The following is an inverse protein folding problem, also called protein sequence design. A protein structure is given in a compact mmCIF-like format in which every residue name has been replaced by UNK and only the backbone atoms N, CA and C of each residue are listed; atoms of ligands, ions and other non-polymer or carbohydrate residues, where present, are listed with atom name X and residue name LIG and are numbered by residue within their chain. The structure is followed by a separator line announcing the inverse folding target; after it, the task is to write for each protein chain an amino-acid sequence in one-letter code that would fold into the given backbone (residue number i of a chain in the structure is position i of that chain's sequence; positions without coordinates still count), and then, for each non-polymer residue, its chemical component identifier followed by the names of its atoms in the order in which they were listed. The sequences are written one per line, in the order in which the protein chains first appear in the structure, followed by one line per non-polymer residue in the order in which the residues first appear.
data_IF_836691392937
#
_entry.id   IF_836691392937
#
_cell.length_a   1.000
_cell.length_b   1.000
_cell.length_c   1.000
_cell.angle_alpha   90.00
_cell.angle_beta   90.00
_cell.angle_gamma   90.00
#
_symmetry.space_group_name_H-M   'P 1'
#
loop_
_entity.id
_entity.type
_entity.pdbx_description
1 polymer ?
#
# COMPACT_ATOMS: atom_id res chain seq x y z
N UNK A 1 -22.77 2.01 -19.33
CA UNK A 1 -23.11 3.17 -18.80
C UNK A 1 -21.99 2.67 -17.44
N UNK A 2 -22.00 3.44 -16.58
CA UNK A 2 -21.79 3.25 -15.24
C UNK A 2 -22.97 3.62 -14.42
N UNK A 3 -23.25 2.69 -13.67
CA UNK A 3 -24.65 3.12 -12.42
C UNK A 3 -24.51 4.46 -11.76
N UNK A 4 -25.76 5.21 -12.03
CA UNK A 4 -26.34 5.99 -11.45
C UNK A 4 -26.12 6.93 -9.94
N UNK A 5 -26.55 5.43 -9.11
CA UNK A 5 -26.63 5.44 -7.55
C UNK A 5 -25.97 4.55 -6.88
N UNK A 6 -26.10 3.12 -7.03
CA UNK A 6 -25.76 2.01 -6.34
C UNK A 6 -24.55 1.34 -6.99
N UNK A 7 -23.53 1.71 -6.88
CA UNK A 7 -22.64 0.98 -6.95
C UNK A 7 -21.94 0.00 -6.42
N UNK A 8 -22.27 -0.13 -5.05
CA UNK A 8 -22.35 -1.22 -4.29
C UNK A 8 -22.87 -2.24 -3.82
N UNK A 9 -23.27 -3.44 -4.24
CA UNK A 9 -24.58 -4.15 -3.90
C UNK A 9 -24.85 -4.62 -2.23
N UNK A 10 -23.73 -4.39 -1.54
CA UNK A 10 -24.38 -4.14 -0.35
C UNK A 10 -23.56 -3.05 0.59
N UNK A 11 -23.89 -3.44 2.17
CA UNK A 11 -22.88 -2.79 2.95
C UNK A 11 -21.74 -2.84 3.59
N UNK A 12 -21.48 -4.08 2.83
CA UNK A 12 -20.27 -4.72 2.90
C UNK A 12 -19.16 -4.11 2.60
N UNK A 13 -19.71 -4.20 1.08
CA UNK A 13 -18.80 -3.64 -0.57
C UNK A 13 -18.32 -1.93 0.11
N UNK A 14 -19.67 -1.18 0.64
CA UNK A 14 -19.51 0.30 1.00
C UNK A 14 -18.58 0.40 2.33
N UNK A 15 -18.79 -0.31 3.08
CA UNK A 15 -17.61 -0.59 4.57
C UNK A 15 -16.26 -1.02 3.64
N UNK A 16 -16.19 -1.78 2.71
CA UNK A 16 -14.93 -2.25 2.26
C UNK A 16 -14.44 -0.43 1.34
N UNK A 17 -15.38 0.05 0.55
CA UNK A 17 -14.54 0.94 0.02
C UNK A 17 -14.49 2.65 1.14
N UNK A 18 -14.99 2.52 1.77
CA UNK A 18 -14.84 3.65 2.85
C UNK A 18 -13.83 3.51 3.58
N UNK A 19 -13.23 2.27 3.97
CA UNK A 19 -11.83 1.56 4.81
C UNK A 19 -10.88 1.87 3.87
N UNK A 20 -10.81 1.50 2.64
CA UNK A 20 -9.55 1.73 1.04
C UNK A 20 -9.77 3.45 1.18
N UNK A 21 -10.33 3.77 1.22
CA UNK A 21 -10.24 5.71 0.80
C UNK A 21 -9.50 6.07 2.20
N UNK A 22 -9.79 5.67 3.10
CA UNK A 22 -9.36 5.89 4.68
C UNK A 22 -7.76 5.88 4.58
N UNK A 23 -7.76 4.67 4.28
CA UNK A 23 -6.06 3.91 4.11
C UNK A 23 -5.31 5.21 2.99
N UNK A 24 -6.25 5.53 1.47
CA UNK A 24 -5.30 6.10 0.66
C UNK A 24 -4.58 7.38 1.64
N UNK A 25 -6.02 7.97 2.09
CA UNK A 25 -5.73 9.41 2.74
C UNK A 25 -5.10 9.29 3.50
N UNK A 26 -4.44 8.32 4.56
CA UNK A 26 -3.69 8.17 5.69
C UNK A 26 -2.27 8.24 4.96
N UNK A 27 -2.51 7.70 3.73
CA UNK A 27 -0.24 7.22 3.53
C UNK A 27 0.27 6.05 3.62
N UNK A 28 1.33 6.53 4.02
CA UNK A 28 2.61 5.67 4.28
C UNK A 28 1.81 5.46 6.18
N UNK A 29 2.11 4.09 6.68
CA UNK A 29 0.89 3.48 7.75
C UNK A 29 2.88 2.34 8.13
N UNK A 30 3.53 2.39 9.03
CA UNK A 30 4.30 1.55 9.52
C UNK A 30 4.09 0.23 9.46
N UNK A 31 5.10 -0.92 9.24
CA UNK A 31 4.41 -1.70 9.66
C UNK A 31 4.41 -2.05 10.53
N UNK A 32 3.18 -3.93 10.48
CA UNK A 32 3.26 -4.47 12.54
C UNK A 32 4.72 -4.95 12.48
N UNK A 33 4.93 -4.71 14.13
CA UNK A 33 6.11 -5.37 14.11
C UNK A 33 6.65 -7.28 14.20
N UNK A 34 5.51 -7.92 13.50
CA UNK A 34 5.25 -9.14 13.03
C UNK A 34 5.86 -9.22 11.78
N UNK A 35 5.24 -8.30 10.67
CA UNK A 35 5.60 -7.82 9.40
C UNK A 35 7.28 -7.87 9.51
N UNK A 36 7.19 -6.83 10.05
CA UNK A 36 8.93 -5.96 9.63
C UNK A 36 10.10 -6.92 10.44
N UNK A 37 9.87 -8.06 11.64
CA UNK A 37 10.87 -8.64 11.98
C UNK A 37 11.09 -9.85 10.76
N UNK A 38 9.97 -9.93 9.88
CA UNK A 38 10.13 -11.08 8.70
C UNK A 38 10.78 -10.46 7.70
N UNK A 39 10.76 -9.49 7.38
CA UNK A 39 10.93 -8.35 6.46
C UNK A 39 12.96 -8.50 6.55
N UNK A 40 13.47 -8.35 8.30
CA UNK A 40 14.62 -8.01 8.60
C UNK A 40 15.63 -8.91 8.14
N UNK A 41 14.74 -10.68 8.72
CA UNK A 41 15.30 -11.86 8.78
C UNK A 41 15.80 -12.06 7.53
N UNK A 42 14.55 -11.37 6.44
CA UNK A 42 14.88 -11.85 4.91
C UNK A 42 16.19 -11.19 4.42
N UNK A 43 16.18 -10.06 4.82
CA UNK A 43 17.67 -9.04 4.17
C UNK A 43 18.71 -9.46 5.29
N UNK A 44 18.74 -9.91 6.56
CA UNK A 44 20.17 -10.67 7.35
C UNK A 44 20.06 -11.78 6.23
N UNK A 45 19.20 -12.65 6.05
CA UNK A 45 20.04 -13.54 5.09
C UNK A 45 20.93 -13.97 3.53
N UNK A 46 20.57 -12.85 3.28
CA UNK A 46 21.30 -12.12 1.99
C UNK A 46 22.32 -11.60 2.04
N UNK A 47 23.13 -11.61 3.75
CA UNK A 47 24.56 -10.32 3.80
C UNK A 47 24.31 -9.30 3.73
N UNK A 48 22.97 -8.36 3.38
CA UNK A 48 22.77 -7.23 4.14
C UNK A 48 23.03 -6.78 5.50
N UNK A 49 24.21 -6.30 5.53
CA UNK A 49 24.76 -5.92 7.08
C UNK A 49 23.58 -4.76 6.91
N UNK A 50 22.46 -4.72 7.79
CA UNK A 50 21.11 -3.55 7.81
C UNK A 50 21.47 -3.54 9.47
N UNK A 51 22.32 -2.48 10.17
CA UNK A 51 21.94 -2.60 11.67
C UNK A 51 21.54 -0.81 11.84
N UNK A 52 20.55 -0.58 10.70
CA UNK A 52 19.81 0.06 10.98
C UNK A 52 18.47 -0.07 11.38
N UNK A 53 17.43 0.77 12.49
CA UNK A 53 16.15 0.45 12.35
C UNK A 53 15.67 0.55 10.96
N UNK A 54 15.22 -0.44 10.42
CA UNK A 54 14.44 -0.23 9.32
C UNK A 54 13.17 0.37 9.33
N UNK A 55 13.40 1.78 8.94
CA UNK A 55 11.47 2.52 8.85
C UNK A 55 11.39 1.98 7.75
N UNK A 56 10.34 0.92 7.53
CA UNK A 56 9.24 -0.01 6.54
C UNK A 56 7.82 0.24 6.74
N UNK A 57 7.51 1.57 6.37
CA UNK A 57 6.15 1.70 5.88
C UNK A 57 5.70 1.18 4.35
N UNK A 58 4.34 0.97 4.30
CA UNK A 58 3.43 0.36 3.39
C UNK A 58 2.40 1.85 3.08
N UNK A 59 2.15 1.78 1.83
CA UNK A 59 0.72 2.77 1.54
C UNK A 59 -0.39 1.75 0.66
N UNK A 60 -1.35 2.43 0.56
CA UNK A 60 -2.03 1.64 -0.32
C UNK A 60 -2.51 2.93 -1.39
N UNK A 61 -2.43 2.51 -2.85
CA UNK A 61 -2.13 3.56 -4.40
C UNK A 61 -3.42 3.42 -4.85
N UNK A 62 -4.09 4.11 -5.00
CA UNK A 62 -4.85 4.47 -5.87
C UNK A 62 -4.92 5.01 -7.16
N UNK A 63 -4.99 4.00 -8.69
CA UNK A 63 -4.62 4.32 -9.84
C UNK A 63 -5.32 5.11 -10.41
N UNK A 64 -6.86 5.34 -10.43
CA UNK A 64 -7.49 6.41 -11.51
C UNK A 64 -7.32 7.90 -10.09
N UNK A 65 -7.33 7.88 -9.26
CA UNK A 65 -6.60 9.06 -8.59
C UNK A 65 -5.77 9.70 -7.54
N UNK A 66 -4.55 8.91 -8.14
CA UNK A 66 -3.05 9.12 -7.45
C UNK A 66 -3.18 10.49 -7.52
N UNK A 67 -2.24 10.94 -6.32
CA UNK A 67 -1.61 12.20 -6.44
C UNK A 67 -0.11 12.26 -7.33
N UNK A 68 0.48 13.31 -7.61
CA UNK A 68 1.70 13.44 -8.85
C UNK A 68 2.60 12.35 -7.98
N UNK A 69 2.42 11.82 -6.50
CA UNK A 69 3.13 11.07 -5.76
C UNK A 69 3.47 10.05 -5.98
N UNK A 70 2.37 9.76 -6.04
CA UNK A 70 1.62 7.88 -5.76
C UNK A 70 1.66 7.66 -7.64
N UNK A 71 2.15 8.38 -8.56
CA UNK A 71 1.61 8.45 -10.12
C UNK A 71 3.43 8.07 -10.11
N UNK A 72 4.20 8.84 -9.58
CA UNK A 72 5.55 7.68 -9.56
C UNK A 72 6.30 6.81 -8.75
N UNK A 73 5.36 6.41 -7.37
CA UNK A 73 5.33 5.14 -7.13
C UNK A 73 4.76 4.16 -7.95
N UNK A 74 3.75 4.14 -8.60
CA UNK A 74 3.05 3.40 -9.52
C UNK A 74 4.05 2.93 -10.32
N UNK A 75 4.58 3.71 -11.30
CA UNK A 75 5.45 4.09 -12.05
C UNK A 75 7.24 2.99 -11.63
N UNK A 76 7.50 3.07 -10.93
CA UNK A 76 8.70 2.68 -10.19
C UNK A 76 7.80 1.09 -9.97
N UNK A 77 6.86 0.80 -9.66
CA UNK A 77 6.20 -0.23 -9.12
C UNK A 77 5.96 -1.54 -10.60
N UNK A 78 5.47 -0.95 -11.55
CA UNK A 78 5.94 -1.44 -12.85
C UNK A 78 7.08 -1.69 -13.62
N UNK A 79 8.45 -1.49 -13.08
CA UNK A 79 9.23 -1.86 -13.14
C UNK A 79 10.06 -2.88 -12.72
N UNK A 80 9.28 -3.34 -11.60
CA UNK A 80 9.47 -4.61 -10.85
C UNK A 80 8.91 -5.73 -11.24
N UNK A 81 8.01 -5.37 -12.59
CA UNK A 81 7.30 -6.80 -13.38
C UNK A 81 7.91 -6.77 -14.84
N UNK A 82 9.03 -5.90 -14.78
CA UNK A 82 9.31 -6.09 -16.59
C UNK A 82 11.06 -6.71 -16.12
#
# INVERSE_FOLDING_TARGET
ELPKEKWFCCTDCSRINTSLQKLILRGAEKLPPSLSNIVRKKLEEKDTVVNADLDISWQLLSGRNASPDSRLLLSKAVAIFQ
#
